data_IF_080823711110
#
_entry.id   IF_080823711110
#
_cell.length_a   1.000
_cell.length_b   1.000
_cell.length_c   1.000
_cell.angle_alpha   90.00
_cell.angle_beta   90.00
_cell.angle_gamma   90.00
#
_symmetry.space_group_name_H-M   'P 1'
#
loop_
_entity.id
_entity.type
_entity.pdbx_description
1 polymer ?
#
# COMPACT_ATOMS: atom_id res chain seq x y z
N UNK A 1 17.10 -12.02 25.47
CA UNK A 1 15.51 -11.69 25.67
C UNK A 1 14.42 -12.02 24.69
N UNK A 2 13.89 -12.68 24.40
CA UNK A 2 13.04 -13.14 22.98
C UNK A 2 12.06 -11.92 22.84
N UNK A 3 12.28 -11.12 21.93
CA UNK A 3 11.24 -10.11 21.61
C UNK A 3 9.77 -10.97 21.34
N UNK A 4 8.88 -10.16 22.32
CA UNK A 4 7.72 -10.44 22.20
C UNK A 4 6.70 -9.97 20.95
N UNK A 5 6.95 -11.20 20.06
CA UNK A 5 6.01 -11.21 19.00
C UNK A 5 4.53 -10.64 18.97
N UNK A 6 4.44 -9.28 18.66
CA UNK A 6 2.75 -8.97 18.89
C UNK A 6 1.86 -9.52 18.37
N UNK A 7 1.04 -9.96 18.86
CA UNK A 7 -0.09 -10.96 18.89
C UNK A 7 -1.41 -10.74 17.67
N UNK A 8 -0.64 -11.61 16.23
CA UNK A 8 -1.11 -11.06 15.24
C UNK A 8 -2.74 -11.68 15.42
N UNK A 9 -3.51 -10.25 14.41
CA UNK A 9 -4.81 -10.44 15.34
C UNK A 9 -5.64 -11.55 14.14
N UNK A 10 -5.14 -11.57 13.17
CA UNK A 10 -5.64 -12.44 12.09
C UNK A 10 -5.49 -13.95 12.18
N UNK A 11 -4.03 -14.01 13.39
CA UNK A 11 -3.39 -15.26 13.11
C UNK A 11 -2.06 -15.65 11.94
N UNK A 12 -2.49 -14.76 11.40
CA UNK A 12 -1.31 -14.76 9.81
C UNK A 12 -0.26 -14.52 10.42
N UNK A 13 1.02 -14.39 9.47
CA UNK A 13 2.11 -14.30 9.56
C UNK A 13 2.56 -12.80 8.77
N UNK A 14 3.35 -12.32 9.54
CA UNK A 14 3.25 -10.49 9.40
C UNK A 14 3.19 -9.98 7.72
N UNK A 15 4.45 -11.02 6.96
CA UNK A 15 4.51 -10.93 5.62
C UNK A 15 3.66 -11.17 5.15
N UNK A 16 2.92 -12.22 4.85
CA UNK A 16 1.43 -12.83 4.41
C UNK A 16 0.52 -11.67 4.61
N UNK A 17 0.06 -11.10 6.05
CA UNK A 17 -1.16 -10.20 6.76
C UNK A 17 -0.95 -9.11 5.79
N UNK A 18 0.99 -7.91 5.65
CA UNK A 18 0.94 -7.25 4.47
C UNK A 18 0.44 -7.89 2.87
N UNK A 19 1.08 -8.60 2.60
CA UNK A 19 0.62 -8.94 1.60
C UNK A 19 -0.62 -8.69 1.04
N UNK A 20 -1.11 -9.65 2.06
CA UNK A 20 -2.75 -9.97 1.58
C UNK A 20 -3.44 -8.46 1.68
N UNK A 21 -2.74 -7.12 2.51
CA UNK A 21 -3.25 -5.92 2.77
C UNK A 21 -3.24 -5.35 1.55
N UNK A 22 -1.68 -4.96 1.06
CA UNK A 22 -1.86 -5.01 -0.38
C UNK A 22 -2.68 -5.48 -1.71
N UNK A 23 -2.56 -6.98 -1.16
CA UNK A 23 -3.55 -7.20 -2.61
C UNK A 23 -5.07 -7.03 -2.49
N UNK A 24 -5.33 -6.56 -1.49
CA UNK A 24 -6.70 -6.31 -1.23
C UNK A 24 -7.32 -4.65 -1.44
N UNK A 25 -5.79 -3.93 -1.85
CA UNK A 25 -5.93 -2.54 -1.97
C UNK A 25 -7.21 -2.20 -3.20
N UNK A 26 -7.33 -2.91 -4.14
CA UNK A 26 -8.24 -2.80 -4.90
C UNK A 26 -9.64 -2.62 -4.36
N UNK A 27 -10.02 -3.17 -3.04
CA UNK A 27 -11.39 -3.20 -2.18
C UNK A 27 -11.54 -2.43 -1.41
N UNK A 28 -10.58 -1.47 -1.25
CA UNK A 28 -10.08 -0.44 -0.17
C UNK A 28 -10.61 -0.83 1.28
N UNK A 29 -12.03 -1.48 1.30
CA UNK A 29 -12.30 -2.31 2.77
C UNK A 29 -11.63 -3.00 3.27
N UNK A 30 -10.71 -4.04 2.33
CA UNK A 30 -10.18 -5.47 2.89
C UNK A 30 -8.97 -4.59 3.28
N UNK A 31 -7.96 -3.99 2.82
CA UNK A 31 -7.06 -3.12 3.08
C UNK A 31 -7.11 -2.64 4.55
N UNK A 32 -8.11 -1.37 4.83
CA UNK A 32 -9.01 -0.57 5.96
C UNK A 32 -8.76 -1.88 7.01
N UNK A 33 -9.64 -3.23 6.82
CA UNK A 33 -8.98 -3.79 7.57
C UNK A 33 -8.38 -4.61 8.57
N UNK A 34 -7.15 -4.36 7.44
CA UNK A 34 -5.92 -4.91 8.49
C UNK A 34 -5.19 -3.90 8.52
N UNK A 35 -5.73 -2.51 7.96
CA UNK A 35 -5.06 -1.36 9.23
C UNK A 35 -4.93 -1.03 10.14
N UNK A 36 -6.66 -1.26 10.95
CA UNK A 36 -7.22 -1.26 11.84
C UNK A 36 -7.19 -2.43 12.62
N UNK A 37 -7.06 -3.66 12.18
CA UNK A 37 -7.54 -4.58 12.77
C UNK A 37 -5.49 -5.08 13.37
N UNK A 38 -4.67 -5.42 12.85
CA UNK A 38 -3.26 -5.29 13.15
C UNK A 38 -2.52 -4.55 13.66
N UNK A 39 -2.10 -4.67 14.84
CA UNK A 39 -0.92 -4.04 15.62
C UNK A 39 0.41 -3.72 14.95
N UNK A 40 0.63 -5.43 14.32
CA UNK A 40 2.28 -5.15 13.53
C UNK A 40 2.39 -3.88 12.62
N UNK A 41 3.41 -2.75 13.21
CA UNK A 41 3.63 -1.94 12.54
C UNK A 41 3.95 -2.32 10.93
N UNK A 42 4.52 -3.44 10.51
CA UNK A 42 4.78 -3.53 9.60
C UNK A 42 3.39 -3.46 8.33
N UNK A 43 2.78 -4.23 9.15
CA UNK A 43 1.63 -4.44 8.37
C UNK A 43 0.65 -3.25 8.08
N UNK A 44 0.78 -2.63 9.31
CA UNK A 44 0.24 -1.46 9.30
C UNK A 44 0.84 -0.26 8.08
N UNK A 45 2.20 -0.09 8.03
CA UNK A 45 2.85 0.29 7.19
C UNK A 45 2.26 0.43 5.65
N UNK A 46 2.61 -1.46 5.21
CA UNK A 46 2.14 -1.54 3.99
C UNK A 46 0.63 -1.17 3.64
N UNK A 47 -0.15 -1.50 4.45
CA UNK A 47 -1.62 -0.69 4.23
C UNK A 47 -1.96 0.56 4.72
N UNK A 48 -1.44 1.51 4.81
CA UNK A 48 -1.02 2.80 4.66
C UNK A 48 -0.80 2.88 3.56
N UNK A 49 0.58 2.89 3.17
CA UNK A 49 1.08 2.86 1.83
C UNK A 49 0.43 2.56 0.61
N UNK A 50 0.02 1.32 0.37
CA UNK A 50 -1.00 1.30 -0.37
C UNK A 50 -2.21 1.84 -1.16
N UNK A 51 -2.77 2.33 0.53
CA UNK A 51 -3.57 3.29 0.17
C UNK A 51 -3.38 4.49 -0.30
N UNK A 52 -2.66 5.05 0.16
CA UNK A 52 -1.78 6.56 -0.37
C UNK A 52 -1.86 6.27 -1.44
N UNK A 53 -0.52 5.36 -1.92
CA UNK A 53 -0.37 5.27 -3.59
C UNK A 53 -1.45 5.07 -4.11
N UNK A 54 -2.36 4.62 -4.22
CA UNK A 54 -3.76 4.29 -4.71
C UNK A 54 -4.28 5.65 -5.48
N UNK A 55 -4.59 6.42 -3.88
CA UNK A 55 -5.80 7.39 -4.12
C UNK A 55 -4.71 8.56 -4.88
N UNK A 56 -3.11 8.44 -5.23
CA UNK A 56 -2.54 9.80 -5.24
C UNK A 56 -2.98 9.06 -7.05
N UNK A 57 -2.41 8.35 -7.45
CA UNK A 57 -2.59 7.40 -8.49
C UNK A 57 -3.80 8.11 -9.03
N UNK A 58 -4.98 7.55 -8.47
CA UNK A 58 -5.76 7.66 -9.07
C UNK A 58 -6.44 9.25 -9.59
N UNK A 59 -5.99 10.28 -8.56
CA UNK A 59 -6.00 11.96 -8.55
C UNK A 59 -5.01 12.29 -10.36
N UNK A 60 -4.08 11.85 -10.10
CA UNK A 60 -3.46 11.51 -11.14
C UNK A 60 -3.86 11.36 -12.30
N UNK A 61 -4.40 10.16 -12.28
CA UNK A 61 -5.39 9.27 -13.55
C UNK A 61 -6.55 10.48 -13.78
N UNK A 62 -7.25 11.18 -13.12
CA UNK A 62 -8.13 11.91 -13.28
C UNK A 62 -7.71 13.17 -14.18
N UNK A 63 -6.45 14.13 -13.37
CA UNK A 63 -6.50 15.24 -13.83
C UNK A 63 -5.86 15.04 -15.47
N UNK A 64 -5.50 13.79 -15.96
CA UNK A 64 -4.46 13.28 -17.71
C UNK A 64 -5.64 13.23 -17.86
N UNK A 65 -6.76 12.41 -17.72
CA UNK A 65 -8.38 12.19 -18.39
C UNK A 65 -9.02 13.41 -18.66
N UNK A 66 -8.71 14.34 -18.03
CA UNK A 66 -9.46 16.15 -18.25
C UNK A 66 -9.32 16.51 -20.13
N UNK A 67 -8.10 16.04 -20.42
CA UNK A 67 -7.87 16.45 -21.80
C UNK A 67 -8.12 15.19 -22.60
N UNK A 68 -8.64 15.41 -23.91
CA UNK A 68 -7.98 14.12 -25.20
C UNK A 68 -5.98 14.11 -25.46
N UNK A 69 -5.59 14.81 -25.44
CA UNK A 69 -4.29 15.17 -25.35
C UNK A 69 -3.68 14.44 -24.21
N UNK A 70 -3.96 14.03 -22.93
CA UNK A 70 -3.35 13.64 -22.01
C UNK A 70 -3.63 12.29 -22.12
N UNK A 71 -4.69 11.69 -23.17
CA UNK A 71 -5.07 10.33 -22.78
C UNK A 71 -4.41 9.19 -22.52
N UNK A 72 -3.07 9.31 -23.89
CA UNK A 72 -2.26 8.14 -23.56
C UNK A 72 -1.47 8.29 -22.72
N UNK A 73 -1.16 9.44 -21.60
CA UNK A 73 -0.11 9.69 -20.94
C UNK A 73 -1.08 8.88 -19.71
N UNK A 74 -2.39 8.51 -19.25
CA UNK A 74 -3.02 8.24 -18.30
C UNK A 74 -3.10 6.83 -18.63
N UNK A 75 -2.96 6.09 -20.08
CA UNK A 75 -2.62 4.46 -19.94
C UNK A 75 -1.00 3.95 -19.24
N UNK A 76 -0.12 5.07 -19.34
CA UNK A 76 1.25 4.91 -19.06
C UNK A 76 1.02 4.70 -17.36
N UNK A 77 0.60 5.65 -16.91
CA UNK A 77 0.13 5.76 -15.08
C UNK A 77 -0.86 4.33 -14.62
N UNK A 78 -1.22 4.41 -15.61
CA UNK A 78 -2.23 2.75 -14.90
C UNK A 78 -1.23 1.61 -14.78
N UNK A 79 -0.44 1.46 -16.17
CA UNK A 79 0.82 0.57 -16.33
C UNK A 79 1.55 0.58 -14.77
N UNK A 80 2.43 1.59 -14.48
CA UNK A 80 3.43 2.64 -13.64
C UNK A 80 2.55 1.72 -12.36
N UNK A 81 1.25 2.15 -12.37
CA UNK A 81 0.33 1.83 -10.91
C UNK A 81 0.15 0.10 -10.58
N UNK A 82 0.05 -0.32 -11.86
CA UNK A 82 -0.32 -1.35 -11.71
C UNK A 82 1.36 -2.74 -11.25
N UNK A 83 2.47 -2.16 -11.94
CA UNK A 83 4.04 -2.54 -11.49
C UNK A 83 3.98 -1.99 -10.18
N UNK A 84 4.02 -1.06 -9.69
CA UNK A 84 3.95 -0.67 -8.17
C UNK A 84 2.87 -1.46 -7.37
N UNK A 85 2.02 -1.63 -7.33
CA UNK A 85 1.09 -2.62 -6.59
C UNK A 85 1.68 -3.95 -6.73
N UNK A 86 2.49 -4.52 -7.68
CA UNK A 86 2.48 -6.12 -7.80
C UNK A 86 4.19 -5.78 -6.92
N UNK A 87 4.96 -4.93 -7.31
CA UNK A 87 5.92 -4.95 -6.19
C UNK A 87 6.18 -4.53 -4.88
N UNK A 88 4.77 -3.59 -4.67
CA UNK A 88 4.78 -4.10 -3.17
C UNK A 88 4.27 -5.29 -2.34
N UNK A 89 3.29 -6.10 -3.46
CA UNK A 89 3.18 -7.52 -2.51
C UNK A 89 3.92 -8.28 -2.41
N UNK A 90 5.13 -8.28 -3.57
CA UNK A 90 6.21 -8.96 -3.83
C UNK A 90 7.42 -8.46 -2.61
N UNK A 91 7.55 -7.43 -2.17
CA UNK A 91 8.23 -6.88 -1.06
C UNK A 91 7.83 -6.61 0.35
N UNK A 92 6.61 -6.59 0.61
CA UNK A 92 5.44 -6.83 1.76
C UNK A 92 5.98 -8.78 2.04
N UNK A 93 5.60 -9.10 1.19
CA UNK A 93 5.58 -10.86 1.03
C UNK A 93 7.45 -11.31 1.56
N UNK A 94 8.19 -10.57 0.92
CA UNK A 94 9.16 -10.89 1.44
C UNK A 94 10.12 -10.24 2.44
N UNK A 95 9.42 -9.12 2.88
CA UNK A 95 9.56 -9.21 4.53
C UNK A 95 10.55 -7.84 4.52
N UNK A 96 10.66 -7.19 3.69
CA UNK A 96 11.04 -5.86 3.16
C UNK A 96 10.76 -4.61 3.35
N UNK A 97 11.63 -3.55 4.38
CA UNK A 97 10.61 -2.43 4.57
C UNK A 97 10.37 -1.40 3.66
N UNK A 98 10.12 -2.33 2.31
CA UNK A 98 10.34 -1.13 0.96
C UNK A 98 9.24 -0.25 0.84
N UNK A 99 9.58 1.35 0.65
CA UNK A 99 9.05 2.26 0.84
C UNK A 99 8.51 2.84 -1.21
N UNK A 100 7.65 2.99 -1.55
CA UNK A 100 7.21 3.81 -2.95
C UNK A 100 8.12 4.79 -2.50
N UNK A 101 9.37 5.22 -3.87
CA UNK A 101 9.95 6.47 -3.95
C UNK A 101 8.94 8.01 -3.61
N UNK A 102 9.29 8.94 -2.67
CA UNK A 102 8.38 10.06 -2.90
C UNK A 102 7.37 9.76 -2.02
N UNK A 103 6.71 8.24 -2.24
CA UNK A 103 4.93 8.15 -1.67
C UNK A 103 5.18 7.61 0.14
N UNK A 104 6.34 6.63 0.09
CA UNK A 104 6.37 6.27 0.87
C UNK A 104 6.87 6.95 2.12
N UNK A 105 7.52 7.98 1.79
CA UNK A 105 7.69 9.09 2.94
C UNK A 105 6.51 9.94 3.54
N UNK A 106 5.49 10.02 2.62
CA UNK A 106 3.98 10.59 2.62
C UNK A 106 3.78 9.56 3.82
N UNK A 107 3.31 7.94 3.79
CA UNK A 107 3.09 7.15 4.54
C UNK A 107 3.35 7.25 5.83
N UNK A 108 4.75 7.27 5.82
CA UNK A 108 5.51 6.95 7.04
C UNK A 108 5.19 7.99 7.77
N UNK A 109 4.99 9.53 7.76
CA UNK A 109 3.97 10.48 7.76
C UNK A 109 2.73 10.73 8.58
N UNK A 110 2.02 10.00 7.80
CA UNK A 110 0.33 9.78 8.49
C UNK A 110 0.92 8.79 8.71
N UNK A 111 1.61 7.77 9.53
CA UNK A 111 1.69 6.46 10.05
C UNK A 111 1.94 7.12 11.58
N UNK A 112 2.65 8.23 11.19
CA UNK A 112 3.60 8.64 12.85
C UNK A 112 2.18 9.66 13.17
N UNK A 113 0.77 9.85 12.63
CA UNK A 113 0.14 10.93 13.37
C UNK A 113 -1.22 9.82 13.57
N UNK A 114 -0.99 8.55 13.41
CA UNK A 114 -2.38 7.45 13.62
C UNK A 114 -1.74 6.36 14.69
#
# INVERSE_FOLDING_TARGET
MAAVKPKSATGLPKTTAAALSVILAPTVVGTLVFLFLEKDPFVRFYSLQVLVTGLILIIIQWALSITLVLLPLAGLVTILGFVLWLAMIYKAWQGDEWEVPVLGDIARRIMKKI
#
